data_IF_656157142469
#
_entry.id   IF_656157142469
#
_cell.length_a   1.000
_cell.length_b   1.000
_cell.length_c   1.000
_cell.angle_alpha   90.00
_cell.angle_beta   90.00
_cell.angle_gamma   90.00
#
_symmetry.space_group_name_H-M   'P 1'
#
loop_
_entity.id
_entity.type
_entity.pdbx_description
1 polymer ?
#
# COMPACT_ATOMS: atom_id res chain seq x y z
N UNK A 1 -10.38 4.14 -20.37
CA UNK A 1 -10.89 3.17 -20.53
C UNK A 1 -9.84 2.00 -19.87
N UNK A 2 -8.58 1.95 -20.72
CA UNK A 2 -7.53 0.71 -20.30
C UNK A 2 -7.24 0.77 -18.85
N UNK A 3 -7.13 2.27 -17.91
CA UNK A 3 -7.08 2.00 -16.92
C UNK A 3 -8.18 1.20 -15.80
N UNK A 4 -9.43 1.37 -16.34
CA UNK A 4 -9.92 0.86 -15.67
C UNK A 4 -10.40 -0.62 -15.66
N UNK A 5 -9.91 -1.11 -16.59
CA UNK A 5 -9.57 -2.36 -16.67
C UNK A 5 -8.64 -3.21 -15.90
N UNK A 6 -7.77 -2.30 -16.57
CA UNK A 6 -6.35 -2.78 -15.53
C UNK A 6 -6.31 -2.85 -14.25
N UNK A 7 -6.97 -1.75 -13.51
CA UNK A 7 -7.86 -1.98 -12.14
C UNK A 7 -8.47 -3.21 -11.72
N UNK A 8 -9.49 -3.72 -12.47
CA UNK A 8 -10.41 -4.49 -12.18
C UNK A 8 -9.66 -5.80 -12.16
N UNK A 9 -8.79 -6.13 -13.49
CA UNK A 9 -8.16 -7.25 -13.37
C UNK A 9 -7.07 -7.52 -11.98
N UNK A 10 -7.14 -6.32 -12.16
CA UNK A 10 -5.50 -6.03 -10.73
C UNK A 10 -6.21 -6.80 -9.12
N UNK A 11 -7.73 -6.19 -8.94
CA UNK A 11 -8.59 -6.50 -7.88
C UNK A 11 -8.99 -7.59 -8.30
N UNK A 12 -9.47 -8.39 -9.46
CA UNK A 12 -9.75 -9.89 -9.52
C UNK A 12 -8.50 -10.73 -9.22
N UNK A 13 -7.43 -10.44 -9.58
CA UNK A 13 -5.90 -11.28 -9.21
C UNK A 13 -5.49 -11.78 -7.45
N UNK A 14 -5.58 -10.13 -6.94
CA UNK A 14 -5.60 -10.14 -5.59
C UNK A 14 -6.23 -9.26 -4.95
N UNK A 15 -7.84 -9.92 -4.71
CA UNK A 15 -8.53 -9.42 -3.90
C UNK A 15 -8.10 -9.55 -2.04
N UNK A 16 -7.66 -10.04 -1.82
CA UNK A 16 -6.98 -9.91 -0.54
C UNK A 16 -6.05 -9.36 -0.17
N UNK A 17 -5.33 -8.82 -0.73
CA UNK A 17 -4.33 -7.51 -0.99
C UNK A 17 -5.39 -6.30 -1.21
N UNK A 18 -5.95 -6.44 -2.19
CA UNK A 18 -7.26 -4.48 -2.29
C UNK A 18 -7.60 -4.88 -0.73
N UNK A 19 -8.32 -5.88 0.16
CA UNK A 19 -9.29 -5.63 0.98
C UNK A 19 -8.14 -5.32 1.84
N UNK A 20 -7.12 -5.68 2.27
CA UNK A 20 -6.12 -5.29 3.18
C UNK A 20 -5.55 -3.70 3.23
N UNK A 21 -5.65 -3.06 1.94
CA UNK A 21 -5.24 -2.09 1.44
C UNK A 21 -6.46 -1.01 1.79
N UNK A 22 -7.55 -1.61 1.62
CA UNK A 22 -8.85 -0.66 2.31
C UNK A 22 -8.87 -0.48 3.74
N UNK A 23 -8.33 -1.86 4.06
CA UNK A 23 -8.68 -2.10 6.03
C UNK A 23 -7.35 -0.69 6.13
N UNK A 24 -6.04 -0.94 5.93
CA UNK A 24 -4.88 0.22 6.53
C UNK A 24 -5.27 1.30 6.23
N UNK A 25 -5.89 1.94 4.93
CA UNK A 25 -6.20 3.08 4.48
C UNK A 25 -7.55 3.41 4.63
N UNK A 26 -8.37 2.80 5.45
CA UNK A 26 -9.80 3.02 5.81
C UNK A 26 -9.25 3.52 7.29
N UNK A 27 -8.80 2.88 7.80
CA UNK A 27 -8.38 3.19 9.27
C UNK A 27 -7.76 4.18 9.04
N UNK A 28 -7.07 5.07 9.74
CA UNK A 28 -6.22 6.46 9.83
C UNK A 28 -5.05 6.08 10.26
N UNK A 29 -3.82 6.07 9.33
CA UNK A 29 -2.89 5.69 9.02
C UNK A 29 -1.90 6.50 10.16
N UNK A 30 -1.40 6.15 11.79
CA UNK A 30 -0.77 6.81 12.69
C UNK A 30 0.39 7.08 12.27
N UNK A 31 1.34 8.40 12.88
CA UNK A 31 2.01 8.49 13.37
C UNK A 31 2.79 7.21 14.19
N UNK A 32 4.02 6.43 14.06
CA UNK A 32 4.36 5.36 14.97
C UNK A 32 3.50 4.02 14.50
N UNK A 33 2.46 3.96 13.32
CA UNK A 33 2.44 2.52 12.68
C UNK A 33 3.52 2.30 12.25
N UNK A 34 4.35 0.99 12.35
CA UNK A 34 5.14 0.18 11.57
C UNK A 34 4.48 -0.77 10.15
N UNK A 35 5.26 -0.25 8.99
CA UNK A 35 4.63 -1.03 7.85
C UNK A 35 6.25 -2.18 8.01
N UNK A 36 5.53 -3.84 7.62
CA UNK A 36 6.68 -4.23 7.03
C UNK A 36 6.29 -4.85 5.64
N UNK A 37 7.12 -4.36 5.04
CA UNK A 37 7.16 -5.16 3.61
C UNK A 37 8.10 -6.42 3.44
N UNK A 38 7.73 -7.76 2.62
CA UNK A 38 8.88 -8.83 2.51
C UNK A 38 8.03 -8.84 0.90
N UNK A 39 9.34 -8.68 0.23
CA UNK A 39 9.45 -9.25 -1.38
C UNK A 39 9.74 -10.39 -1.40
N UNK A 40 9.35 -11.43 -2.25
CA UNK A 40 9.75 -12.69 -2.65
C UNK A 40 10.23 -12.45 -4.14
N UNK A 41 10.99 -12.66 -4.69
CA UNK A 41 11.23 -13.30 -6.60
C UNK A 41 11.32 -14.54 -6.42
N UNK A 42 10.56 -14.81 -8.20
CA UNK A 42 10.81 -16.04 -8.44
C UNK A 42 12.22 -16.57 -7.85
N UNK A 43 12.52 -17.84 -7.14
CA UNK A 43 13.48 -18.30 -7.11
C UNK A 43 14.65 -17.33 -6.33
N UNK A 44 14.38 -16.15 -5.76
CA UNK A 44 15.47 -15.43 -4.66
C UNK A 44 15.03 -15.65 -3.24
N UNK A 45 15.61 -16.05 -1.99
CA UNK A 45 15.34 -15.63 -0.65
C UNK A 45 14.49 -14.39 -0.37
N UNK A 46 13.27 -14.72 0.38
CA UNK A 46 12.55 -13.11 0.78
C UNK A 46 13.63 -12.10 1.38
N UNK A 47 13.37 -10.96 0.72
CA UNK A 47 14.00 -9.75 1.18
C UNK A 47 12.60 -9.09 2.22
N UNK A 48 13.21 -8.57 3.51
CA UNK A 48 12.09 -7.96 4.83
C UNK A 48 12.92 -6.63 4.77
N UNK A 49 11.90 -5.77 4.92
CA UNK A 49 12.06 -4.54 5.48
C UNK A 49 11.00 -3.73 6.15
N UNK A 50 11.23 -2.67 7.37
CA UNK A 50 9.98 -2.15 7.80
C UNK A 50 10.47 -0.93 7.95
N UNK A 51 9.41 -0.06 8.30
CA UNK A 51 9.61 1.42 8.16
C UNK A 51 8.65 1.73 9.41
N UNK A 52 8.83 3.10 10.47
CA UNK A 52 7.93 3.44 11.33
C UNK A 52 7.58 4.38 10.73
N UNK A 53 6.02 5.17 10.25
CA UNK A 53 5.63 6.41 10.26
C UNK A 53 5.60 7.13 10.70
N UNK A 54 6.54 8.79 9.92
CA UNK A 54 6.49 9.71 10.48
C UNK A 54 5.54 11.01 10.16
N UNK A 55 5.30 11.78 10.77
CA UNK A 55 4.27 12.62 10.82
C UNK A 55 4.50 13.35 9.54
N UNK A 56 6.04 13.83 8.96
CA UNK A 56 6.33 14.09 7.56
C UNK A 56 5.73 13.11 6.21
N UNK A 57 5.57 11.91 6.91
CA UNK A 57 5.54 11.21 6.26
C UNK A 57 3.48 10.81 5.25
N UNK A 58 3.13 11.18 6.74
CA UNK A 58 1.39 11.61 6.43
C UNK A 58 0.97 13.10 5.51
N UNK A 59 1.87 13.87 6.10
CA UNK A 59 1.82 15.09 5.55
C UNK A 59 2.10 15.23 4.05
N UNK A 60 2.90 14.25 3.17
CA UNK A 60 3.29 14.19 2.47
C UNK A 60 2.04 13.34 1.55
N UNK A 61 1.39 12.29 2.20
CA UNK A 61 0.51 11.50 1.81
C UNK A 61 -1.38 12.12 1.71
N UNK A 62 -1.08 12.92 2.84
CA UNK A 62 -2.08 14.24 2.84
C UNK A 62 -2.36 15.26 1.02
N UNK A 63 -0.66 15.78 1.52
CA UNK A 63 -0.71 16.35 -0.06
C UNK A 63 -0.93 16.16 -1.51
N UNK A 64 -0.75 14.50 -1.57
CA UNK A 64 -1.01 13.42 -2.64
C UNK A 64 -1.96 13.75 -3.16
N UNK A 65 -3.32 13.35 -2.09
CA UNK A 65 -4.21 13.28 -2.35
C UNK A 65 -5.22 14.40 -2.48
N UNK A 66 -4.85 15.75 -2.36
CA UNK A 66 -4.94 17.46 -2.97
C UNK A 66 -4.69 17.51 -4.27
N UNK A 67 -3.80 16.37 -5.41
CA UNK A 67 -3.62 16.69 -6.36
C UNK A 67 -4.27 15.56 -7.58
N UNK A 68 -5.48 14.93 -7.38
CA UNK A 68 -6.34 14.10 -8.30
C UNK A 68 -7.64 15.01 -8.21
#
# INVERSE_FOLDING_TARGET
>A
MKLMNAKNTFTNNHPKFVKFLQVVFSSRVEEGTVFEITVTKPGEEPITTNFKVLQSDLELMESLKDLQ
#
